data_IF_849322875533
#
_entry.id   IF_849322875533
#
_cell.length_a   1.000
_cell.length_b   1.000
_cell.length_c   1.000
_cell.angle_alpha   90.00
_cell.angle_beta   90.00
_cell.angle_gamma   90.00
#
_symmetry.space_group_name_H-M   'P 1'
#
loop_
_entity.id
_entity.type
_entity.pdbx_description
1 polymer ?
#
# COMPACT_ATOMS: atom_id res chain seq x y z
N UNK A 1 -22.17 -8.13 -12.97
CA UNK A 1 -21.56 -9.18 -13.73
C UNK A 1 -20.62 -9.62 -13.20
N UNK A 2 -19.80 -10.76 -13.53
CA UNK A 2 -18.45 -11.21 -13.64
C UNK A 2 -18.18 -12.02 -15.05
N UNK A 3 -16.59 -11.65 -15.12
CA UNK A 3 -15.88 -12.46 -15.78
C UNK A 3 -15.00 -13.67 -15.46
N UNK A 4 -14.53 -14.32 -15.96
CA UNK A 4 -13.13 -15.00 -15.45
C UNK A 4 -12.51 -14.76 -16.83
N UNK A 5 -10.94 -14.42 -16.31
CA UNK A 5 -9.85 -14.47 -17.18
C UNK A 5 -9.01 -15.86 -17.52
N UNK A 6 -8.88 -16.01 -18.86
CA UNK A 6 -8.27 -17.45 -19.39
C UNK A 6 -6.75 -17.30 -18.37
N UNK A 7 -5.80 -18.56 -18.33
CA UNK A 7 -5.24 -19.01 -18.02
C UNK A 7 -3.61 -18.59 -18.61
N UNK A 8 -3.28 -17.84 -19.42
CA UNK A 8 -2.78 -17.26 -19.93
C UNK A 8 -2.69 -15.70 -20.15
N UNK A 9 -4.15 -15.16 -19.74
CA UNK A 9 -4.34 -13.46 -19.41
C UNK A 9 -4.01 -13.33 -18.31
N UNK A 10 -3.76 -14.50 -17.40
CA UNK A 10 -3.75 -14.22 -15.85
C UNK A 10 -2.52 -14.48 -15.50
N UNK A 11 -1.62 -15.43 -15.71
CA UNK A 11 0.00 -15.42 -16.11
C UNK A 11 0.35 -14.16 -16.56
N UNK A 12 0.04 -13.97 -17.62
CA UNK A 12 0.93 -12.66 -18.29
C UNK A 12 0.56 -11.26 -16.89
N UNK A 13 -0.52 -11.31 -16.58
CA UNK A 13 -0.84 -10.23 -15.45
C UNK A 13 0.16 -10.15 -14.27
N UNK A 14 0.05 -11.53 -13.74
CA UNK A 14 1.51 -12.42 -12.67
C UNK A 14 2.37 -11.78 -12.54
N UNK A 15 3.19 -12.04 -14.05
CA UNK A 15 4.18 -11.91 -14.45
C UNK A 15 4.55 -9.84 -14.54
N UNK A 16 3.52 -9.42 -14.38
CA UNK A 16 4.00 -7.56 -14.14
C UNK A 16 3.30 -7.47 -13.03
N UNK A 17 2.34 -7.88 -12.38
CA UNK A 17 1.88 -7.28 -11.08
C UNK A 17 1.73 -8.06 -10.18
N UNK A 18 2.06 -7.55 -8.99
CA UNK A 18 1.98 -8.00 -7.64
C UNK A 18 0.33 -7.02 -6.71
N UNK A 19 -0.16 -7.60 -5.99
CA UNK A 19 -1.33 -7.05 -5.28
C UNK A 19 -1.23 -7.71 -3.58
N UNK A 20 -1.67 -6.38 -3.50
CA UNK A 20 -1.80 -6.61 -1.76
C UNK A 20 -3.49 -6.11 -1.40
N UNK A 21 -3.64 -6.28 -0.06
CA UNK A 21 -4.86 -5.92 0.33
C UNK A 21 -4.32 -5.36 2.06
N UNK A 22 -4.56 -4.50 2.38
CA UNK A 22 -4.14 -3.84 3.64
C UNK A 22 -5.62 -3.47 4.61
N UNK A 23 -5.87 -3.68 5.27
CA UNK A 23 -6.95 -3.60 6.11
C UNK A 23 -6.35 -2.47 7.13
N UNK A 24 -8.19 -1.57 7.85
CA UNK A 24 -8.03 -0.28 8.20
C UNK A 24 -7.22 -0.57 9.05
N UNK A 25 -6.90 -1.53 10.39
CA UNK A 25 -5.68 -1.71 11.52
C UNK A 25 -4.59 -1.47 10.98
N UNK A 26 -4.51 -2.23 10.19
CA UNK A 26 -2.68 -2.22 9.30
C UNK A 26 -2.81 -0.75 8.82
N UNK A 27 -3.51 -0.43 8.54
CA UNK A 27 -3.25 1.11 7.94
C UNK A 27 -2.85 2.30 9.10
N UNK A 28 -3.86 2.22 9.98
CA UNK A 28 -3.60 3.16 10.57
C UNK A 28 -2.04 2.70 12.32
N UNK A 29 -2.25 1.33 11.64
CA UNK A 29 -0.43 0.56 12.43
C UNK A 29 0.65 1.09 11.83
N UNK A 30 0.43 1.69 10.83
CA UNK A 30 1.24 2.08 9.73
C UNK A 30 1.63 3.52 9.46
N UNK A 31 0.40 4.40 9.77
CA UNK A 31 0.62 5.78 9.73
C UNK A 31 1.34 6.13 11.27
N UNK A 32 1.17 5.31 12.22
CA UNK A 32 1.47 5.55 13.12
C UNK A 32 3.47 5.31 13.54
N UNK A 33 3.74 3.87 12.88
CA UNK A 33 4.93 3.54 12.56
C UNK A 33 6.07 4.47 11.98
N UNK A 34 5.33 5.12 11.15
CA UNK A 34 5.39 6.07 9.90
C UNK A 34 5.94 7.47 10.62
N UNK A 35 5.29 7.94 11.57
CA UNK A 35 5.15 9.17 11.84
C UNK A 35 6.25 8.83 13.61
N UNK A 36 6.47 7.45 13.82
CA UNK A 36 7.09 7.51 14.97
C UNK A 36 9.07 7.06 14.18
N UNK A 37 9.08 6.72 13.51
CA UNK A 37 10.12 6.42 12.43
C UNK A 37 11.12 7.27 12.15
N UNK A 38 10.15 7.99 11.35
CA UNK A 38 10.81 9.24 10.70
C UNK A 38 9.94 10.24 10.81
N UNK A 39 9.19 10.81 11.88
CA UNK A 39 8.91 11.61 11.99
C UNK A 39 7.36 12.72 10.82
N UNK A 40 7.28 11.90 9.62
CA UNK A 40 6.30 11.73 8.31
C UNK A 40 5.07 11.40 8.99
N UNK A 41 3.89 12.36 8.81
CA UNK A 41 3.04 11.98 8.84
C UNK A 41 2.25 11.58 7.43
N UNK A 42 1.17 10.89 7.36
CA UNK A 42 1.07 10.70 5.90
C UNK A 42 -0.21 10.04 5.84
N UNK A 43 -1.70 10.53 4.90
CA UNK A 43 -2.92 10.04 4.76
C UNK A 43 -2.63 8.31 4.71
N UNK A 44 -4.06 8.24 4.66
CA UNK A 44 -4.70 6.43 4.88
C UNK A 44 -3.86 5.64 3.67
N UNK A 45 -3.98 6.43 2.21
CA UNK A 45 -3.74 6.05 0.89
C UNK A 45 -2.25 6.11 0.75
N UNK A 46 -1.67 6.07 1.07
CA UNK A 46 -0.39 6.62 1.05
C UNK A 46 0.22 5.42 2.57
N UNK A 47 -0.08 4.89 3.74
CA UNK A 47 -0.28 4.27 4.09
C UNK A 47 -0.18 2.68 3.77
N UNK A 48 -1.60 2.50 3.27
CA UNK A 48 -1.66 1.27 2.36
C UNK A 48 -0.68 1.26 1.41
N UNK A 49 -0.13 1.81 0.43
CA UNK A 49 1.13 1.72 -0.46
C UNK A 49 2.13 1.11 0.53
N UNK A 50 2.51 1.49 1.47
CA UNK A 50 3.26 1.72 2.61
C UNK A 50 3.23 0.18 3.24
N UNK A 51 2.42 -0.12 3.88
CA UNK A 51 2.01 -1.67 4.08
C UNK A 51 2.08 -2.85 2.98
N UNK A 52 1.25 -2.62 1.74
CA UNK A 52 1.56 -3.53 0.69
C UNK A 52 3.41 -3.27 0.35
N UNK A 53 3.73 -2.49 0.07
CA UNK A 53 5.08 -2.53 -0.16
C UNK A 53 6.26 -3.31 0.94
N UNK A 54 5.87 -2.95 2.06
CA UNK A 54 6.70 -3.91 3.37
C UNK A 54 6.14 -5.14 3.06
N UNK A 55 4.78 -5.65 2.81
CA UNK A 55 4.49 -7.32 2.53
C UNK A 55 5.67 -7.79 0.75
N UNK A 56 5.04 -7.11 0.13
CA UNK A 56 5.79 -7.55 -0.66
C UNK A 56 7.42 -8.08 -1.22
N UNK A 57 7.14 -9.26 -1.11
CA UNK A 57 8.45 -10.38 -0.77
C UNK A 57 9.07 -11.05 -2.88
N UNK A 58 9.25 -10.21 -3.46
CA UNK A 58 10.01 -10.42 -4.61
C UNK A 58 10.78 -9.53 -5.44
N UNK A 59 11.22 -8.55 -4.58
CA UNK A 59 12.12 -7.46 -5.43
C UNK A 59 13.65 -7.52 -5.04
N UNK A 60 14.00 -8.33 -3.74
CA UNK A 60 15.22 -8.48 -3.38
C UNK A 60 15.95 -7.16 -2.92
N UNK A 61 17.33 -6.56 -3.05
CA UNK A 61 17.78 -5.64 -2.85
C UNK A 61 17.54 -4.04 -3.59
N UNK A 62 16.19 -4.27 -4.79
CA UNK A 62 15.59 -3.34 -5.65
C UNK A 62 14.74 -2.36 -4.84
N UNK A 63 14.38 -0.84 -4.89
CA UNK A 63 14.31 -0.18 -3.99
C UNK A 63 12.90 0.32 -4.19
N UNK A 64 12.32 0.25 -3.73
CA UNK A 64 10.64 0.23 -3.83
C UNK A 64 9.85 1.90 -3.97
N UNK A 65 9.22 2.33 -4.47
CA UNK A 65 8.88 3.83 -4.56
C UNK A 65 7.13 3.83 -4.57
N UNK A 66 6.94 4.47 -3.26
CA UNK A 66 5.72 4.23 -3.24
C UNK A 66 5.18 5.74 -3.49
N UNK A 67 3.69 5.89 -4.25
CA UNK A 67 3.19 7.46 -4.57
C UNK A 67 2.42 7.69 -3.40
N UNK A 68 3.02 8.55 -2.93
CA UNK A 68 1.60 9.74 -2.25
C UNK A 68 0.75 10.16 -2.83
N UNK A 69 -0.58 9.39 -2.87
CA UNK A 69 -1.69 10.09 -3.42
C UNK A 69 -2.61 11.18 -3.22
N UNK A 70 -2.12 11.41 -1.59
CA UNK A 70 -3.17 12.67 -0.91
C UNK A 70 -2.12 13.02 -0.18
N UNK A 71 -2.61 14.14 0.26
CA UNK A 71 -1.97 15.18 1.54
C UNK A 71 -2.59 14.54 2.93
N UNK A 72 -1.91 14.26 4.24
CA UNK A 72 -2.83 13.87 5.21
C UNK A 72 -4.21 15.17 5.67
N UNK A 73 -3.92 15.92 5.70
CA UNK A 73 -4.92 16.78 5.81
C UNK A 73 -6.00 16.75 5.08
N UNK A 74 -6.18 15.94 4.02
CA UNK A 74 -7.67 15.52 3.15
C UNK A 74 -8.51 14.99 4.27
N UNK A 75 -7.58 14.23 4.92
CA UNK A 75 -8.21 12.64 5.71
C UNK A 75 -7.92 12.89 7.05
N UNK A 76 -8.25 14.26 7.87
CA UNK A 76 -7.49 14.11 8.98
C UNK A 76 -8.54 13.19 10.84
N UNK A 77 -9.71 13.15 10.14
CA UNK A 77 -10.37 11.26 11.22
C UNK A 77 -9.45 10.43 10.93
N UNK A 78 -8.68 9.81 9.60
CA UNK A 78 -7.32 8.60 9.62
C UNK A 78 -6.51 9.23 10.29
N UNK A 79 -6.04 10.84 10.80
CA UNK A 79 -4.73 10.96 10.69
C UNK A 79 -4.29 11.10 12.60
N UNK A 80 -6.11 11.71 13.05
CA UNK A 80 -6.15 11.82 14.40
C UNK A 80 -6.02 10.52 15.19
N UNK A 81 -6.36 9.58 14.87
CA UNK A 81 -6.61 8.20 15.27
C UNK A 81 -5.40 7.46 16.23
#
# INVERSE_FOLDING_TARGET
GAFRLNEAELAQLRGLFAAHSIGEHETEMTIRGLAEETGLLVDPHTAVGVAAAREESGLGPTPIVVLSTAHPAKFPEAVER
#
